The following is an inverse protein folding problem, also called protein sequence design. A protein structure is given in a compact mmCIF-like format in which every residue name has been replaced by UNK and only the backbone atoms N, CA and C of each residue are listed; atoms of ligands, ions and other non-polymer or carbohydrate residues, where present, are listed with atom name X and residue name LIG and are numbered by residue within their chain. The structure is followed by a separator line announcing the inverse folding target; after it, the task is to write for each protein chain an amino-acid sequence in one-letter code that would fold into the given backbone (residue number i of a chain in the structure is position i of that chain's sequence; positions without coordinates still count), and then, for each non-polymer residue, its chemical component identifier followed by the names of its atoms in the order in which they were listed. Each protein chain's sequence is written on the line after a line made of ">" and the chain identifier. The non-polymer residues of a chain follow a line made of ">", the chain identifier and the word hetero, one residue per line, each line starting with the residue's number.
data_IF_865832491462
#
_entry.id   IF_865832491462
#
_cell.length_a   1.000
_cell.length_b   1.000
_cell.length_c   1.000
_cell.angle_alpha   90.00
_cell.angle_beta   90.00
_cell.angle_gamma   90.00
#
_symmetry.space_group_name_H-M   'P 1'
#
loop_
_entity.id
_entity.type
_entity.pdbx_description
1 polymer ?
#
# COMPACT_ATOMS: atom_id res chain seq x y z
N UNK A 1 28.54 -6.06 19.12
CA UNK A 1 29.03 -5.25 20.39
C UNK A 1 28.23 -3.80 19.00
N UNK A 2 27.13 -2.96 19.38
CA UNK A 2 26.78 -1.97 18.64
C UNK A 2 27.52 -1.01 18.51
N UNK A 3 27.86 -0.98 17.32
CA UNK A 3 28.56 0.36 16.77
C UNK A 3 27.83 1.73 15.90
N UNK A 4 27.49 2.69 16.26
CA UNK A 4 26.76 4.06 16.40
C UNK A 4 27.81 4.98 15.87
N UNK A 5 27.63 4.63 14.57
CA UNK A 5 29.05 5.96 13.64
C UNK A 5 27.59 6.98 13.16
N UNK A 6 28.07 8.33 13.38
CA UNK A 6 27.50 9.92 13.14
C UNK A 6 27.84 10.29 12.51
N UNK A 7 27.51 10.58 11.00
CA UNK A 7 28.24 11.68 9.83
C UNK A 7 27.16 12.46 9.38
N UNK A 8 27.98 13.40 9.41
CA UNK A 8 27.25 14.52 9.36
C UNK A 8 27.71 14.90 7.30
N UNK A 9 26.57 14.69 6.27
CA UNK A 9 26.78 15.33 5.00
C UNK A 9 25.59 16.24 4.42
N UNK A 10 25.83 17.05 3.91
CA UNK A 10 24.79 18.54 3.93
C UNK A 10 24.36 19.10 4.89
N UNK A 11 24.63 18.97 5.74
CA UNK A 11 24.00 19.82 7.24
C UNK A 11 23.27 18.78 7.75
N UNK A 12 22.78 17.62 7.61
CA UNK A 12 22.50 16.44 7.72
C UNK A 12 22.77 15.45 9.02
N UNK A 13 22.21 15.11 9.77
CA UNK A 13 22.97 14.20 10.89
C UNK A 13 22.89 13.14 10.38
N UNK A 14 23.24 11.91 9.91
CA UNK A 14 22.57 10.80 9.49
C UNK A 14 23.76 9.71 10.66
N UNK A 15 22.46 8.49 11.62
CA UNK A 15 23.06 7.98 12.25
C UNK A 15 23.17 6.49 11.41
N UNK A 16 24.43 5.82 11.65
CA UNK A 16 24.67 4.90 10.65
C UNK A 16 24.77 3.45 12.08
N UNK A 17 23.98 2.68 11.96
CA UNK A 17 24.00 1.84 12.72
C UNK A 17 24.74 0.38 12.59
N UNK A 18 26.31 0.08 12.23
CA UNK A 18 27.28 -0.90 11.80
C UNK A 18 27.08 -2.44 13.25
N UNK A 19 25.88 -3.46 12.42
CA UNK A 19 25.64 -4.29 13.40
C UNK A 19 26.95 -5.44 12.70
N UNK A 20 27.91 -5.98 13.58
CA UNK A 20 28.56 -7.22 13.21
C UNK A 20 27.77 -8.28 13.00
N UNK A 21 27.29 -8.31 12.13
CA UNK A 21 26.54 -9.44 12.13
C UNK A 21 27.24 -10.65 12.49
N UNK A 22 27.89 -11.37 13.21
CA UNK A 22 28.54 -12.49 13.72
C UNK A 22 27.43 -13.27 14.01
N UNK A 23 26.18 -12.90 14.65
CA UNK A 23 25.48 -13.31 15.42
C UNK A 23 23.67 -13.16 14.83
N UNK A 24 23.85 -13.50 13.39
CA UNK A 24 22.50 -13.40 12.85
C UNK A 24 21.19 -13.59 13.24
N UNK A 25 21.17 -14.58 14.18
CA UNK A 25 19.83 -15.36 14.92
C UNK A 25 19.34 -14.49 15.80
N UNK A 26 20.40 -13.43 16.61
CA UNK A 26 19.94 -11.93 17.32
C UNK A 26 19.20 -11.36 16.85
N UNK A 27 19.58 -10.85 15.73
CA UNK A 27 19.25 -9.63 14.88
C UNK A 27 17.57 -10.10 14.36
N UNK A 28 17.66 -11.15 14.12
CA UNK A 28 16.27 -11.28 13.55
C UNK A 28 15.21 -11.96 14.48
N UNK A 29 15.57 -12.19 15.72
CA UNK A 29 15.02 -12.26 16.98
C UNK A 29 13.97 -11.41 17.07
N UNK A 30 14.47 -10.01 17.17
CA UNK A 30 14.13 -8.86 17.59
C UNK A 30 13.17 -8.18 16.51
N UNK A 31 13.67 -8.50 15.59
CA UNK A 31 12.84 -7.76 14.01
C UNK A 31 13.18 -8.89 13.12
N UNK A 32 11.68 -9.74 12.84
CA UNK A 32 11.57 -10.88 11.67
C UNK A 32 11.27 -10.02 10.22
N UNK A 33 11.19 -9.01 9.84
CA UNK A 33 11.15 -7.68 8.89
C UNK A 33 12.16 -7.85 8.21
N UNK A 34 13.75 -7.66 8.96
CA UNK A 34 14.96 -6.89 8.91
C UNK A 34 15.44 -8.55 7.81
N UNK A 35 14.64 -9.64 8.65
CA UNK A 35 15.52 -10.79 8.05
C UNK A 35 14.95 -11.26 6.54
N UNK A 36 13.51 -10.79 6.15
CA UNK A 36 12.75 -10.68 4.90
C UNK A 36 13.63 -9.56 4.48
N UNK A 37 13.86 -8.98 4.24
CA UNK A 37 14.34 -7.09 3.79
C UNK A 37 15.86 -7.69 3.33
N UNK A 38 16.69 -8.01 4.40
CA UNK A 38 17.97 -8.66 4.15
C UNK A 38 18.63 -9.66 3.31
N UNK A 39 16.99 -10.76 3.27
CA UNK A 39 16.78 -11.77 2.10
C UNK A 39 16.62 -11.63 0.85
N UNK A 40 16.02 -10.49 0.66
CA UNK A 40 15.21 -9.75 -0.44
C UNK A 40 16.51 -8.80 -0.82
N UNK A 41 17.20 -7.98 -0.15
CA UNK A 41 18.38 -7.25 -0.92
C UNK A 41 19.71 -8.28 -1.22
N UNK A 42 19.68 -9.59 -0.91
CA UNK A 42 21.01 -10.46 -0.91
C UNK A 42 20.34 -10.69 -2.46
N UNK A 43 19.10 -11.50 -3.14
CA UNK A 43 18.09 -11.66 -4.06
C UNK A 43 18.56 -11.09 -4.88
N UNK A 44 18.05 -9.93 -4.90
CA UNK A 44 17.74 -8.93 -5.77
C UNK A 44 19.26 -8.39 -6.56
N UNK A 45 20.33 -8.03 -5.60
CA UNK A 45 21.85 -7.72 -5.95
C UNK A 45 22.19 -9.30 -6.86
N UNK A 46 21.54 -10.10 -6.36
CA UNK A 46 22.19 -11.23 -7.44
C UNK A 46 21.74 -11.37 -9.33
N UNK A 47 20.49 -10.83 -9.15
CA UNK A 47 19.51 -10.41 -10.28
C UNK A 47 19.57 -9.28 -11.61
N UNK A 48 19.85 -9.92 -12.28
CA UNK A 48 20.24 -8.86 -13.80
C UNK A 48 19.06 -8.03 -13.98
N UNK A 49 17.35 -8.58 -13.74
CA UNK A 49 16.06 -8.16 -14.02
C UNK A 49 16.36 -6.90 -12.97
N UNK A 50 16.67 -6.79 -11.98
CA UNK A 50 16.19 -6.07 -10.68
C UNK A 50 16.98 -4.59 -11.08
N UNK A 51 17.65 -4.53 -11.66
CA UNK A 51 18.47 -3.10 -12.24
C UNK A 51 17.39 -2.29 -12.67
N UNK A 52 16.63 -3.03 -13.63
CA UNK A 52 16.04 -2.71 -14.87
C UNK A 52 14.00 -2.36 -14.18
N UNK A 53 14.06 -3.35 -12.96
CA UNK A 53 13.02 -3.06 -12.16
C UNK A 53 13.29 -1.98 -12.02
N UNK A 54 14.14 -1.54 -10.61
CA UNK A 54 14.02 -0.81 -10.30
C UNK A 54 14.25 0.63 -10.57
N UNK A 55 14.97 0.64 -11.83
CA UNK A 55 14.92 2.33 -13.05
C UNK A 55 13.24 1.93 -13.13
N UNK A 56 12.72 1.01 -13.64
CA UNK A 56 11.08 1.41 -13.84
C UNK A 56 10.07 1.26 -12.95
N UNK A 57 10.23 1.20 -11.53
CA UNK A 57 10.00 1.48 -10.49
C UNK A 57 9.85 3.21 -10.13
N UNK A 58 11.43 3.78 -10.15
CA UNK A 58 11.26 5.22 -9.69
C UNK A 58 11.00 6.14 -10.65
N UNK A 59 10.99 5.40 -12.28
CA UNK A 59 10.11 5.94 -13.05
C UNK A 59 8.67 6.28 -12.97
N UNK A 60 8.09 5.29 -12.97
CA UNK A 60 6.27 4.99 -12.56
C UNK A 60 6.03 5.74 -11.27
N UNK A 61 7.01 5.71 -10.38
CA UNK A 61 6.41 6.26 -8.69
C UNK A 61 7.11 7.56 -8.51
N UNK A 62 7.90 8.29 -9.44
CA UNK A 62 8.80 9.19 -9.42
C UNK A 62 7.96 10.80 -8.26
N UNK A 63 6.64 10.93 -8.10
CA UNK A 63 5.30 11.82 -7.73
C UNK A 63 5.20 11.44 -6.65
N UNK A 64 5.42 9.96 -6.16
CA UNK A 64 4.62 9.25 -4.86
C UNK A 64 6.01 9.42 -3.91
N UNK A 65 7.29 8.97 -4.70
CA UNK A 65 8.54 8.92 -4.17
C UNK A 65 8.95 10.71 -3.46
N UNK A 66 8.85 10.92 -4.23
CA UNK A 66 9.09 12.34 -3.89
C UNK A 66 8.40 13.23 -2.76
N UNK A 67 6.62 13.11 -2.78
CA UNK A 67 5.84 13.22 -1.72
C UNK A 67 6.18 12.81 -0.66
N UNK A 68 6.95 11.44 -0.62
CA UNK A 68 7.02 10.28 0.69
C UNK A 68 8.29 11.16 1.32
N UNK A 69 9.32 11.95 0.05
CA UNK A 69 10.79 12.26 0.48
C UNK A 69 10.33 13.65 1.55
N UNK A 70 9.17 14.59 1.16
CA UNK A 70 8.89 16.31 1.63
C UNK A 70 7.99 15.37 3.43
N UNK A 71 7.75 14.27 3.55
CA UNK A 71 6.74 13.59 4.54
C UNK A 71 7.99 13.23 5.55
N UNK A 72 9.00 12.74 4.78
CA UNK A 72 9.63 12.04 5.86
C UNK A 72 9.31 10.27 5.92
N UNK A 73 8.61 10.12 4.60
CA UNK A 73 8.15 8.55 4.46
C UNK A 73 9.40 8.20 4.47
N UNK A 74 9.82 6.24 5.18
CA UNK A 74 11.11 6.03 4.86
C UNK A 74 11.34 4.61 4.27
N UNK A 75 9.80 4.11 4.00
CA UNK A 75 9.33 3.06 3.28
C UNK A 75 9.28 3.59 1.74
N UNK A 76 8.91 4.48 1.37
CA UNK A 76 8.71 5.03 -0.04
C UNK A 76 9.90 6.22 -0.43
N UNK A 77 9.84 6.80 0.51
CA UNK A 77 11.45 8.20 0.34
C UNK A 77 12.48 7.38 -0.15
N UNK A 78 12.86 6.12 0.76
CA UNK A 78 14.21 5.52 0.83
C UNK A 78 13.63 4.17 -0.63
N UNK A 79 12.99 4.16 -1.00
CA UNK A 79 12.79 3.17 -2.73
C UNK A 79 12.64 1.77 -1.94
N UNK A 80 12.61 1.55 -0.48
CA UNK A 80 12.64 0.01 0.05
C UNK A 80 11.26 -0.69 -0.11
N UNK A 81 10.22 -0.05 -0.44
CA UNK A 81 9.31 -0.84 -0.63
C UNK A 81 9.51 -1.33 -2.04
N UNK A 82 9.95 -0.72 -3.42
CA UNK A 82 10.12 -2.12 -4.49
C UNK A 82 10.86 -2.92 -4.24
N UNK A 83 11.83 -3.07 -3.00
CA UNK A 83 13.14 -4.79 -2.65
C UNK A 83 11.48 -5.71 -2.16
N UNK A 84 10.09 -5.26 -1.46
CA UNK A 84 9.46 -5.44 -0.95
C UNK A 84 8.52 -6.30 -2.31
N UNK A 85 8.54 -5.52 -3.19
CA UNK A 85 7.56 -5.81 -4.03
C UNK A 85 8.08 -6.79 -4.96
N UNK A 86 9.40 -6.81 -5.50
CA UNK A 86 10.41 -7.27 -6.36
C UNK A 86 10.07 -8.59 -6.05
N UNK A 87 9.71 -9.84 -6.96
CA UNK A 87 8.98 -11.33 -7.21
C UNK A 87 8.01 -11.50 -6.24
N UNK A 88 6.88 -10.65 -6.19
CA UNK A 88 5.93 -11.03 -5.33
C UNK A 88 4.94 -9.61 -5.65
N UNK A 89 5.04 -9.24 -7.54
CA UNK A 89 4.18 -8.06 -8.10
C UNK A 89 2.98 -8.69 -8.48
N UNK A 90 2.58 -9.84 -8.40
CA UNK A 90 1.09 -10.28 -8.77
C UNK A 90 -0.05 -10.10 -7.58
N UNK A 91 0.82 -10.07 -6.14
CA UNK A 91 0.04 -9.95 -5.07
C UNK A 91 -0.36 -8.58 -4.73
N UNK A 92 1.05 -7.55 -5.48
CA UNK A 92 0.78 -5.99 -5.43
C UNK A 92 -0.28 -5.70 -6.15
N UNK A 93 -0.15 -6.26 -7.39
CA UNK A 93 -1.70 -5.86 -8.48
C UNK A 93 -2.66 -6.29 -7.94
N UNK A 94 -2.84 -7.03 -7.38
CA UNK A 94 -4.00 -8.02 -6.89
C UNK A 94 -4.67 -6.64 -5.34
N UNK A 95 -3.65 -6.49 -4.79
CA UNK A 95 -3.91 -5.17 -3.97
C UNK A 95 -4.35 -4.29 -4.57
N UNK A 96 -3.47 -3.75 -5.71
CA UNK A 96 -4.21 -2.27 -6.24
C UNK A 96 -5.50 -2.30 -6.37
N UNK A 97 -5.67 -3.63 -7.66
CA UNK A 97 -6.92 -3.81 -7.77
C UNK A 97 -8.32 -4.05 -6.90
N UNK A 98 -7.84 -4.40 -5.92
CA UNK A 98 -8.76 -4.21 -4.56
C UNK A 98 -8.98 -2.53 -4.40
N UNK A 99 -8.11 -1.91 -4.15
CA UNK A 99 -7.91 -0.48 -4.05
C UNK A 99 -8.67 0.29 -4.48
N UNK A 100 -8.74 0.41 -6.26
CA UNK A 100 -9.44 0.70 -6.82
C UNK A 100 -11.58 0.17 -6.60
N UNK A 101 -11.38 -1.02 -6.45
CA UNK A 101 -12.60 -1.71 -6.16
C UNK A 101 -13.37 -0.84 -4.77
N UNK A 102 -12.33 -0.61 -3.72
CA UNK A 102 -12.53 0.03 -2.84
C UNK A 102 -12.98 1.34 -2.62
N UNK A 103 -12.14 1.99 -3.56
CA UNK A 103 -12.41 3.44 -3.88
C UNK A 103 -13.63 3.81 -4.71
N UNK A 104 -13.74 2.79 -5.32
CA UNK A 104 -15.54 3.57 -6.15
C UNK A 104 -16.83 2.89 -5.34
N UNK A 105 -16.57 1.81 -4.60
CA UNK A 105 -17.77 1.88 -3.85
C UNK A 105 -17.38 2.86 -2.55
N UNK A 106 -17.25 3.75 -2.44
CA UNK A 106 -16.86 4.63 -1.56
C UNK A 106 -17.46 6.02 -1.70
N UNK A 107 -17.21 5.95 -3.47
CA UNK A 107 -18.10 7.00 -3.92
C UNK A 107 -19.49 6.88 -4.27
N UNK A 108 -20.07 5.38 -4.27
CA UNK A 108 -21.57 5.34 -4.56
C UNK A 108 -21.95 5.27 -3.05
N UNK A 109 -21.06 4.82 -2.05
CA UNK A 109 -21.38 5.25 -0.69
C UNK A 109 -21.64 6.68 -0.21
N UNK A 110 -20.75 7.66 -0.59
CA UNK A 110 -21.06 8.78 -0.34
C UNK A 110 -22.55 9.61 -1.03
N UNK A 111 -22.98 8.92 -2.40
CA UNK A 111 -23.80 9.51 -2.98
C UNK A 111 -25.00 9.11 -2.36
N UNK A 112 -25.00 8.06 -1.28
CA UNK A 112 -25.86 7.06 -0.70
C UNK A 112 -25.96 6.68 0.54
N UNK A 113 -25.81 7.57 1.50
CA UNK A 113 -25.52 7.54 2.42
C UNK A 113 -26.28 7.00 3.76
N UNK A 114 -27.50 7.63 3.17
CA UNK A 114 -28.80 7.69 3.81
C UNK A 114 -29.64 5.79 3.42
N UNK A 115 -29.61 5.69 2.39
CA UNK A 115 -29.52 4.37 2.09
C UNK A 115 -29.02 3.00 2.55
N UNK A 116 -27.72 3.63 2.33
CA UNK A 116 -26.35 2.46 2.96
C UNK A 116 -26.68 2.20 4.34
N UNK A 117 -26.94 3.01 5.48
CA UNK A 117 -27.03 3.23 6.85
C UNK A 117 -28.51 2.25 7.20
N UNK A 118 -29.58 2.96 6.59
CA UNK A 118 -30.40 2.09 6.31
C UNK A 118 -30.50 0.86 6.08
N UNK A 119 -30.08 -0.40 5.35
CA UNK A 119 -29.77 -1.10 5.14
C UNK A 119 -29.22 -1.80 6.32
N UNK A 120 -27.91 -1.26 6.58
CA UNK A 120 -27.10 -1.27 7.51
C UNK A 120 -28.05 -2.25 9.03
N UNK A 121 -29.01 -1.10 9.03
CA UNK A 121 -29.28 -1.19 10.55
C UNK A 121 -30.45 -2.04 10.57
N UNK A 122 -31.07 -2.20 9.11
CA UNK A 122 -32.39 -3.05 9.17
C UNK A 122 -32.13 -4.32 8.94
N UNK A 123 -31.07 -5.04 8.49
CA UNK A 123 -30.22 -6.29 7.89
C UNK A 123 -30.44 -7.19 9.09
N UNK A 124 -30.61 -8.74 9.27
CA UNK A 124 -30.79 -9.33 10.07
C UNK A 124 -29.83 -9.71 10.79
N UNK A 125 -28.26 -9.99 9.53
CA UNK A 125 -27.23 -10.92 10.10
C UNK A 125 -26.42 -9.62 9.21
N UNK A 126 -24.84 -9.81 9.33
CA UNK A 126 -23.82 -8.66 8.32
C UNK A 126 -24.32 -9.19 6.41
N UNK A 127 -24.09 -10.68 6.40
CA UNK A 127 -24.23 -11.01 5.20
C UNK A 127 -25.21 -11.07 4.52
N UNK A 128 -26.54 -10.75 5.30
CA UNK A 128 -27.98 -9.95 4.74
C UNK A 128 -27.76 -8.69 4.61
N UNK A 129 -26.90 -7.95 5.15
CA UNK A 129 -26.44 -6.61 4.83
C UNK A 129 -25.92 -6.20 3.70
N UNK A 130 -24.34 -7.37 3.60
CA UNK A 130 -23.58 -7.21 2.23
C UNK A 130 -24.20 -7.67 1.07
N UNK A 131 -25.44 -8.65 1.05
CA UNK A 131 -26.53 -8.88 -0.31
C UNK A 131 -27.16 -7.60 -0.24
N UNK A 132 -27.85 -6.96 0.71
CA UNK A 132 -28.79 -5.71 0.33
C UNK A 132 -27.82 -4.92 -0.34
N UNK A 133 -26.63 -4.25 0.35
CA UNK A 133 -25.97 -3.55 -0.27
C UNK A 133 -25.42 -4.00 -1.87
N UNK A 134 -25.18 -5.33 -1.97
CA UNK A 134 -24.71 -5.08 -3.62
C UNK A 134 -26.07 -5.14 -4.45
N UNK A 135 -27.52 -5.48 -4.11
CA UNK A 135 -28.20 -5.58 -5.02
C UNK A 135 -28.76 -3.86 -5.18
N UNK A 136 -28.29 -2.92 -4.21
CA UNK A 136 -29.09 -1.96 -3.99
C UNK A 136 -27.92 -0.71 -4.56
N UNK A 137 -26.99 -1.20 -4.48
CA UNK A 137 -25.90 -0.16 -4.88
C UNK A 137 -25.09 -0.42 -5.66
N UNK A 138 -25.39 -1.56 -6.55
CA UNK A 138 -24.75 -2.21 -7.35
C UNK A 138 -23.05 -2.77 -7.14
N UNK A 139 -22.92 -2.66 -6.10
CA UNK A 139 -21.28 -2.98 -5.89
C UNK A 139 -21.36 -4.49 -5.97
N UNK A 140 -19.74 -5.01 -6.36
CA UNK A 140 -19.13 -6.35 -6.13
C UNK A 140 -19.49 -6.84 -4.67
N UNK A 141 -19.06 -7.97 -4.03
CA UNK A 141 -19.21 -8.02 -2.29
C UNK A 141 -17.86 -7.40 -2.14
N UNK A 142 -17.12 -7.63 -2.54
CA UNK A 142 -15.80 -6.48 -2.06
C UNK A 142 -16.13 -5.23 -1.29
N UNK A 143 -16.40 -4.33 -2.65
CA UNK A 143 -17.23 -2.95 -2.22
C UNK A 143 -18.25 -3.17 -0.82
N UNK A 144 -19.31 -3.96 -1.03
CA UNK A 144 -20.10 -3.99 -0.18
C UNK A 144 -20.02 -4.27 0.87
N UNK A 145 -18.73 -5.24 0.93
CA UNK A 145 -18.24 -5.70 2.18
C UNK A 145 -17.74 -4.51 2.90
N UNK A 146 -16.85 -4.14 2.34
CA UNK A 146 -15.75 -2.38 2.51
C UNK A 146 -16.98 -1.50 3.13
N UNK A 147 -17.64 -1.66 2.62
CA UNK A 147 -18.91 -0.34 2.78
C UNK A 147 -20.05 -0.49 4.32
N UNK A 148 -19.91 -1.79 4.28
CA UNK A 148 -20.51 -2.69 5.56
C UNK A 148 -19.30 -2.44 7.21
N UNK A 149 -17.93 -2.63 6.33
CA UNK A 149 -17.41 -2.69 7.97
C UNK A 149 -16.98 -1.35 8.37
N UNK A 150 -17.21 -0.48 7.55
CA UNK A 150 -17.39 1.29 7.62
C UNK A 150 -17.60 2.08 9.25
N UNK A 151 -16.66 2.22 9.75
CA UNK A 151 -17.17 2.61 11.13
C UNK A 151 -17.89 4.17 10.58
N UNK A 152 -18.99 5.01 11.90
CA UNK A 152 -19.38 5.81 11.57
C UNK A 152 -18.84 6.96 11.20
N UNK A 153 -17.54 6.86 12.11
CA UNK A 153 -16.89 7.85 12.40
C UNK A 153 -16.37 8.32 11.16
N UNK A 154 -16.05 7.23 10.23
CA UNK A 154 -15.40 7.41 8.72
C UNK A 154 -16.20 8.28 7.72
N UNK A 155 -17.37 8.27 8.17
CA UNK A 155 -18.92 8.91 7.20
C UNK A 155 -18.44 10.05 7.67
N UNK A 156 -18.02 11.12 8.45
CA UNK A 156 -17.50 12.27 8.79
C UNK A 156 -17.42 13.21 7.41
N UNK A 157 -17.48 13.84 6.72
CA UNK A 157 -17.22 14.51 6.18
C UNK A 157 -16.82 13.91 4.48
N UNK A 158 -17.32 12.46 4.23
CA UNK A 158 -17.36 12.31 3.07
C UNK A 158 -17.78 13.21 2.30
N UNK A 159 -17.17 13.52 0.91
CA UNK A 159 -17.45 14.64 -0.35
C UNK A 159 -17.55 13.55 -1.52
N UNK A 160 -18.36 13.25 -2.66
CA UNK A 160 -18.22 12.87 -3.85
C UNK A 160 -17.07 13.08 -4.38
N UNK A 161 -17.03 14.86 -5.14
CA UNK A 161 -15.62 15.15 -5.33
C UNK A 161 -14.47 14.56 -5.02
N UNK A 162 -13.84 14.45 -3.41
CA UNK A 162 -12.91 13.84 -3.21
C UNK A 162 -13.04 12.33 -3.81
N UNK A 163 -13.80 11.62 -3.39
CA UNK A 163 -14.03 10.41 -3.85
C UNK A 163 -13.41 10.22 -4.88
N UNK A 164 -14.03 11.02 -6.01
CA UNK A 164 -13.45 11.30 -7.27
C UNK A 164 -11.66 11.08 -7.70
N UNK A 165 -11.36 12.57 -6.58
CA UNK A 165 -9.72 11.81 -6.90
C UNK A 165 -9.21 11.16 -6.61
N UNK A 166 -9.61 9.66 -5.69
CA UNK A 166 -9.05 9.05 -4.98
C UNK A 166 -9.22 8.21 -6.15
N UNK A 167 -10.27 7.73 -6.68
CA UNK A 167 -10.26 6.75 -7.79
C UNK A 167 -9.66 7.30 -8.80
N UNK A 168 -9.47 8.40 -9.36
CA UNK A 168 -8.40 8.70 -10.42
C UNK A 168 -6.61 8.63 -10.11
N UNK A 169 -6.60 8.99 -8.97
CA UNK A 169 -5.28 8.27 -8.32
C UNK A 169 -5.20 6.65 -7.92
N UNK A 170 -5.97 6.39 -7.32
CA UNK A 170 -5.48 4.48 -7.09
C UNK A 170 -5.96 3.73 -8.77
N UNK A 171 -6.43 4.21 -9.62
CA UNK A 171 -6.45 3.86 -11.18
C UNK A 171 -5.30 3.95 -11.76
N UNK A 172 -4.77 4.98 -11.81
CA UNK A 172 -3.33 5.68 -12.09
C UNK A 172 -2.14 4.48 -11.23
N UNK A 173 -2.12 4.37 -10.50
CA UNK A 173 -1.61 3.70 -9.34
C UNK A 173 -1.63 2.66 -9.83
N UNK A 174 -2.83 1.53 -9.91
CA UNK A 174 -3.14 0.40 -10.51
C UNK A 174 -2.34 0.40 -11.74
N UNK A 175 -2.57 1.32 -12.87
CA UNK A 175 -1.92 1.36 -13.67
C UNK A 175 -0.09 1.05 -14.34
N UNK A 176 0.17 2.18 -13.30
CA UNK A 176 1.78 1.80 -12.59
C UNK A 176 2.18 0.73 -11.89
N UNK A 177 1.14 -0.10 -10.84
CA UNK A 177 1.82 -1.81 -10.77
C UNK A 177 1.99 -2.45 -11.56
N UNK A 178 0.61 -2.85 -12.65
CA UNK A 178 0.70 -3.43 -13.65
C UNK A 178 1.55 -3.18 -14.97
N UNK A 179 2.17 -2.13 -14.53
CA UNK A 179 3.13 -2.08 -16.04
C UNK A 179 4.96 -2.54 -15.69
N UNK A 180 4.71 -2.18 -13.69
CA UNK A 180 6.17 -2.45 -12.99
C UNK A 180 6.03 -4.23 -13.15
N UNK A 181 4.84 -4.41 -13.20
CA UNK A 181 4.64 -6.14 -12.87
C UNK A 181 5.61 -7.49 -14.16
N UNK A 182 5.43 -6.25 -15.37
CA UNK A 182 6.09 -7.04 -16.77
C UNK A 182 7.44 -6.53 -16.57
N UNK A 183 8.45 -6.03 -15.53
CA UNK A 183 9.64 -6.36 -15.17
C UNK A 183 9.82 -6.97 -13.87
N UNK A 184 9.07 -7.84 -13.26
CA UNK A 184 9.23 -8.64 -11.89
C UNK A 184 9.68 -10.19 -12.82
N UNK A 185 10.12 -11.01 -11.90
CA UNK A 185 10.72 -12.23 -12.26
C UNK A 185 9.25 -13.74 -12.90
#
# INVERSE_FOLDING_TARGET
>A
MIQRKFKIKDGILFETTEVRIEDRTKLFKYNPNLRMLAEDIRRSRKDEHFENYLLKAEELFAEDVEKARIVNNPVLGNHSIFYYMYGHMNDWVRYAEKEVICAKAMLVQAIHIEETIKVIRNSNTFDDAIKELMDLLGLDEIGARYVAERRLSQLTGIRPDMQKEDIDYTEKRLAAVKELAKYDR
#
